data_IF_030811629442
#
_entry.id   IF_030811629442
#
_cell.length_a   1.000
_cell.length_b   1.000
_cell.length_c   1.000
_cell.angle_alpha   90.00
_cell.angle_beta   90.00
_cell.angle_gamma   90.00
#
_symmetry.space_group_name_H-M   'P 1'
#
loop_
_entity.id
_entity.type
_entity.pdbx_description
1 polymer ?
#
# COMPACT_ATOMS: atom_id res chain seq x y z
N UNK A 1 4.33 -15.62 -0.46
CA UNK A 1 2.95 -14.64 -0.52
C UNK A 1 1.63 -15.02 -1.21
N UNK A 2 0.96 -15.11 -0.83
CA UNK A 2 -0.63 -15.35 -1.53
C UNK A 2 -1.10 -13.65 -2.30
N UNK A 3 -1.34 -13.65 -3.38
CA UNK A 3 -1.97 -12.72 -3.66
C UNK A 3 -3.52 -12.58 -4.73
N UNK A 4 -4.24 -11.80 -3.96
CA UNK A 4 -5.62 -12.27 -3.87
C UNK A 4 -5.74 -10.54 -5.47
N UNK A 5 -6.25 -10.93 -6.21
CA UNK A 5 -6.93 -9.70 -7.63
C UNK A 5 -8.22 -9.69 -7.37
N UNK A 6 -8.67 -8.29 -7.36
CA UNK A 6 -10.16 -7.99 -7.22
C UNK A 6 -10.67 -7.06 -8.74
N UNK A 7 -11.48 -7.26 -9.23
CA UNK A 7 -11.91 -6.48 -9.92
C UNK A 7 -12.07 -5.12 -9.35
N UNK A 8 -13.09 -5.32 -8.24
CA UNK A 8 -13.44 -3.92 -7.60
C UNK A 8 -14.02 -4.12 -6.49
N UNK A 9 -13.31 -3.27 -5.45
CA UNK A 9 -13.22 -3.39 -3.74
C UNK A 9 -13.88 -1.68 -3.56
N UNK A 10 -14.77 -1.63 -2.47
CA UNK A 10 -14.35 -0.43 -1.68
C UNK A 10 -12.95 -0.09 -1.39
N UNK A 11 -12.32 -0.59 -0.72
CA UNK A 11 -10.78 -0.44 -0.38
C UNK A 11 -10.16 -1.94 0.17
N UNK A 12 -8.86 -1.76 -1.02
CA UNK A 12 -8.10 -3.44 -0.23
C UNK A 12 -7.82 -3.07 0.91
N UNK A 13 -7.59 -2.34 1.63
CA UNK A 13 -7.22 -1.77 2.91
C UNK A 13 -8.08 -2.12 4.44
N UNK A 14 -9.82 -2.17 3.80
CA UNK A 14 -10.69 -2.38 4.72
C UNK A 14 -10.89 -3.67 4.40
N UNK A 15 -11.01 -4.19 3.09
CA UNK A 15 -11.22 -5.78 2.82
C UNK A 15 -9.86 -6.87 3.49
N UNK A 16 -9.09 -6.47 3.15
CA UNK A 16 -7.44 -7.13 3.82
C UNK A 16 -7.89 -7.13 5.27
N UNK A 17 -8.12 -5.82 6.34
CA UNK A 17 -8.59 -6.30 7.26
C UNK A 17 -9.84 -6.88 8.33
N UNK A 18 -10.74 -7.24 7.26
CA UNK A 18 -11.95 -7.88 7.88
C UNK A 18 -11.45 -8.79 7.20
N UNK A 19 -11.00 -9.49 6.15
CA UNK A 19 -10.80 -10.83 5.93
C UNK A 19 -9.55 -11.49 6.83
N UNK A 20 -8.66 -10.58 7.37
CA UNK A 20 -7.99 -11.50 8.57
C UNK A 20 -8.72 -11.08 9.78
N UNK A 21 -9.03 -10.38 10.28
CA UNK A 21 -10.19 -10.86 11.42
C UNK A 21 -11.10 -12.07 11.66
N UNK A 22 -11.74 -12.36 10.05
CA UNK A 22 -12.01 -13.07 10.31
C UNK A 22 -12.22 -14.26 9.95
N UNK A 23 -10.27 -14.81 9.69
CA UNK A 23 -9.75 -15.76 9.43
C UNK A 23 -9.99 -16.62 8.09
N UNK A 24 -10.62 -15.89 7.55
CA UNK A 24 -10.53 -15.91 6.17
C UNK A 24 -9.35 -15.87 5.18
N UNK A 25 -8.58 -14.74 5.63
CA UNK A 25 -6.58 -14.72 5.03
C UNK A 25 -6.13 -14.71 5.96
N UNK A 26 -4.45 -15.14 5.93
CA UNK A 26 -3.40 -15.52 7.23
C UNK A 26 -2.58 -14.63 6.50
N UNK A 27 -1.91 -13.72 6.94
CA UNK A 27 -0.46 -13.16 6.42
C UNK A 27 0.54 -14.36 6.75
N UNK A 28 1.57 -14.35 5.50
CA UNK A 28 1.72 -13.07 4.60
C UNK A 28 0.66 -13.03 3.23
N UNK A 29 -0.05 -12.31 2.93
CA UNK A 29 -0.95 -11.76 2.30
C UNK A 29 -1.28 -10.34 1.39
N UNK A 30 -1.27 -10.53 0.07
CA UNK A 30 -1.33 -9.28 0.04
C UNK A 30 -3.26 -9.31 -1.22
N UNK A 31 -3.53 -8.17 -1.27
CA UNK A 31 -4.61 -8.06 -2.12
C UNK A 31 -4.22 -6.49 -2.99
N UNK A 32 -5.10 -6.92 -4.23
CA UNK A 32 -4.33 -6.24 -5.14
C UNK A 32 -6.33 -5.44 -5.92
N UNK A 33 -6.38 -4.72 -6.38
CA UNK A 33 -7.78 -4.35 -6.90
C UNK A 33 -8.01 -3.24 -8.31
N UNK A 34 -8.37 -4.02 -9.46
CA UNK A 34 -8.40 -3.09 -10.50
C UNK A 34 -9.15 -2.02 -10.55
N UNK A 35 -10.30 -1.60 -9.56
CA UNK A 35 -11.02 -0.45 -9.41
C UNK A 35 -11.03 -0.39 -7.75
N UNK A 36 -11.12 0.79 -7.08
CA UNK A 36 -11.07 0.93 -6.08
C UNK A 36 -12.25 2.01 -5.79
N UNK A 37 -13.10 1.91 -4.96
CA UNK A 37 -14.20 2.82 -4.94
C UNK A 37 -14.57 3.96 -3.96
N UNK A 38 -13.92 3.46 -2.73
CA UNK A 38 -13.93 4.27 -1.70
C UNK A 38 -12.27 4.39 -1.04
N UNK A 39 -11.20 4.64 -1.54
CA UNK A 39 -10.12 4.53 -1.23
C UNK A 39 -10.04 5.77 0.45
N UNK A 40 -8.93 4.82 0.94
CA UNK A 40 -8.71 5.72 2.39
C UNK A 40 -7.44 6.62 2.15
N UNK A 41 -7.01 7.37 2.23
CA UNK A 41 -5.40 7.69 2.71
C UNK A 41 -5.40 8.54 3.90
N UNK A 42 -4.21 8.62 4.69
CA UNK A 42 -3.58 9.22 5.81
C UNK A 42 -5.07 10.14 6.24
N UNK A 43 -5.19 10.09 7.59
CA UNK A 43 -6.13 10.95 8.42
C UNK A 43 -7.38 11.07 7.86
N UNK A 44 -8.58 10.08 7.61
CA UNK A 44 -9.47 9.80 6.92
C UNK A 44 -9.41 10.27 5.56
N UNK A 45 -8.73 11.16 4.97
CA UNK A 45 -8.95 11.60 3.85
C UNK A 45 -9.41 10.80 2.32
N UNK A 46 -10.08 11.25 1.57
CA UNK A 46 -10.70 10.18 0.47
C UNK A 46 -9.13 9.93 -0.60
N UNK A 47 -9.24 8.66 -0.66
CA UNK A 47 -8.04 8.52 -1.46
C UNK A 47 -9.28 8.25 -3.38
N UNK A 48 -8.65 9.23 -4.06
CA UNK A 48 -9.93 9.11 -5.55
C UNK A 48 -9.02 8.28 -6.05
N UNK A 49 -9.35 7.21 -6.48
CA UNK A 49 -8.78 6.47 -7.79
C UNK A 49 -9.49 6.48 -9.01
N UNK A 50 -8.39 6.31 -10.08
CA UNK A 50 -8.60 6.55 -11.36
C UNK A 50 -7.94 5.27 -12.54
N UNK A 51 -8.48 5.05 -13.20
CA UNK A 51 -8.23 3.54 -13.75
C UNK A 51 -6.46 3.71 -14.35
N UNK A 52 -5.91 2.63 -14.53
CA UNK A 52 -4.85 2.14 -14.14
C UNK A 52 -3.93 2.74 -12.65
N UNK A 53 -4.48 2.96 -11.84
CA UNK A 53 -3.55 3.25 -10.31
C UNK A 53 -3.59 1.58 -9.90
N UNK A 54 -2.57 1.29 -8.96
CA UNK A 54 -1.96 0.38 -8.40
C UNK A 54 -2.92 0.42 -7.02
N UNK A 55 -4.02 -0.68 -6.59
CA UNK A 55 -4.35 -0.44 -5.60
C UNK A 55 -3.95 -1.65 -4.81
N UNK A 56 -3.18 -1.97 -3.87
CA UNK A 56 -2.31 -2.77 -2.79
C UNK A 56 -2.14 -2.66 -1.97
N UNK A 57 -2.91 -3.56 -0.51
CA UNK A 57 -2.73 -3.76 0.63
C UNK A 57 -1.89 -5.37 0.97
N UNK A 58 -1.37 -5.18 1.71
CA UNK A 58 -0.51 -6.54 2.54
C UNK A 58 -0.47 -6.41 3.53
N UNK A 59 -0.10 -7.63 4.18
CA UNK A 59 -0.09 -7.85 5.60
C UNK A 59 1.37 -9.00 5.97
N UNK A 60 2.07 -8.80 6.48
CA UNK A 60 3.13 -9.53 7.22
C UNK A 60 2.94 -9.53 8.55
N UNK A 61 3.55 -10.89 8.89
CA UNK A 61 4.07 -11.18 10.50
C UNK A 61 5.36 -10.08 10.85
N UNK A 62 5.02 -9.55 12.13
CA UNK A 62 6.26 -8.96 12.60
C UNK A 62 7.67 -9.19 13.02
N UNK A 63 7.31 -10.44 13.00
CA UNK A 63 8.79 -11.64 12.73
C UNK A 63 9.38 -11.68 11.75
N UNK A 64 8.65 -11.08 10.66
CA UNK A 64 9.15 -11.38 8.71
C UNK A 64 9.95 -9.70 9.08
N UNK A 65 9.58 -8.50 10.09
CA UNK A 65 10.55 -7.34 9.67
C UNK A 65 11.62 -7.13 10.08
N UNK A 66 12.20 -6.15 10.37
CA UNK A 66 13.81 -6.38 10.99
C UNK A 66 13.40 -5.70 12.29
N UNK A 67 14.14 -6.30 12.95
CA UNK A 67 13.99 -6.24 14.27
C UNK A 67 14.30 -4.78 15.06
N UNK A 68 14.99 -4.14 14.66
CA UNK A 68 15.29 -2.67 14.58
C UNK A 68 14.37 -1.83 14.21
N UNK A 69 13.24 -1.98 13.31
CA UNK A 69 12.10 -1.47 12.63
C UNK A 69 11.07 -0.83 13.72
N UNK A 70 11.30 0.22 14.06
CA UNK A 70 10.19 0.85 14.88
C UNK A 70 8.49 0.65 13.96
N UNK A 71 7.61 0.13 14.67
CA UNK A 71 6.31 0.46 14.13
C UNK A 71 5.66 2.24 13.49
N UNK A 72 6.25 2.76 14.61
CA UNK A 72 5.85 4.31 13.98
C UNK A 72 6.91 4.87 12.36
N UNK A 73 7.61 3.76 12.13
CA UNK A 73 8.12 4.16 10.85
C UNK A 73 7.95 3.38 9.78
N UNK A 74 6.99 2.34 10.20
CA UNK A 74 6.82 1.49 9.21
C UNK A 74 6.24 1.94 7.54
N UNK A 75 5.46 3.02 8.13
CA UNK A 75 5.06 3.73 6.70
C UNK A 75 6.22 4.57 5.52
N UNK A 76 7.47 4.85 6.45
CA UNK A 76 8.50 5.46 5.83
C UNK A 76 9.52 4.39 5.33
N UNK A 77 9.62 3.43 5.90
CA UNK A 77 10.47 2.55 5.57
C UNK A 77 9.54 1.30 4.34
N UNK A 78 8.30 0.85 4.09
CA UNK A 78 7.50 0.52 3.01
C UNK A 78 7.51 1.48 1.85
N UNK A 79 7.36 3.39 2.15
CA UNK A 79 7.71 3.89 1.55
C UNK A 79 8.75 3.93 0.14
N UNK A 80 9.86 3.81 1.43
CA UNK A 80 11.44 3.73 0.48
C UNK A 80 11.46 3.10 0.02
N UNK A 81 11.27 1.35 0.12
CA UNK A 81 11.42 0.40 -0.39
C UNK A 81 10.60 0.55 -1.89
N UNK A 82 9.34 0.74 -1.96
CA UNK A 82 8.97 0.86 -3.05
C UNK A 82 8.93 1.85 -3.85
N UNK A 83 9.90 3.09 -3.44
CA UNK A 83 10.60 3.83 -3.96
C UNK A 83 11.72 3.57 -4.98
N UNK A 84 12.34 2.60 -4.35
CA UNK A 84 13.96 1.94 -4.47
C UNK A 84 13.55 1.29 -5.74
N UNK A 85 12.46 0.16 -5.83
CA UNK A 85 11.61 -0.76 -6.67
C UNK A 85 11.69 0.33 -8.08
N UNK A 86 10.53 1.51 -7.58
CA UNK A 86 10.00 2.13 -9.02
C UNK A 86 11.23 3.01 -9.85
N UNK A 87 12.04 2.82 -9.20
CA UNK A 87 13.50 4.05 -9.16
C UNK A 87 14.29 2.76 -10.15
N UNK A 88 14.71 1.78 -9.75
CA UNK A 88 15.15 0.78 -10.22
C UNK A 88 14.66 0.50 -12.05
N UNK A 89 12.93 0.16 -11.70
CA UNK A 89 12.45 0.28 -12.83
C UNK A 89 12.29 1.61 -14.09
N UNK A 90 13.11 2.46 -13.63
CA UNK A 90 13.50 3.47 -14.64
C UNK A 90 12.70 5.04 -14.05
N UNK A 91 12.07 4.40 -12.78
CA UNK A 91 10.85 5.94 -12.43
C UNK A 91 12.17 6.64 -12.00
N UNK A 92 11.55 8.35 -11.99
CA UNK A 92 11.79 9.65 -11.04
C UNK A 92 11.43 9.72 -10.13
N UNK A 93 10.60 8.35 -9.45
CA UNK A 93 9.65 9.15 -8.12
C UNK A 93 10.81 9.49 -7.17
N UNK A 94 9.85 10.22 -6.26
CA UNK A 94 10.94 10.68 -5.16
C UNK A 94 9.61 10.80 -3.82
N UNK A 95 10.57 10.36 -2.67
CA UNK A 95 9.45 10.75 -1.61
C UNK A 95 9.70 12.16 -0.81
N UNK A 96 7.86 12.53 -0.46
CA UNK A 96 8.08 13.69 0.06
C UNK A 96 7.21 12.83 1.56
N UNK A 97 8.29 13.44 2.58
CA UNK A 97 7.79 13.17 3.62
C UNK A 97 6.44 13.23 4.10
N UNK A 98 5.96 12.64 5.09
CA UNK A 98 6.06 11.13 5.30
C UNK A 98 6.14 9.36 4.50
N UNK A 99 5.06 10.16 3.46
CA UNK A 99 4.94 8.67 2.87
C UNK A 99 4.47 8.93 1.38
N UNK A 100 4.70 10.25 0.83
CA UNK A 100 3.90 10.56 -0.47
C UNK A 100 4.88 10.66 -1.57
N UNK A 101 4.27 9.56 -2.79
CA UNK A 101 5.26 9.56 -3.57
C UNK A 101 4.77 10.69 -4.55
N UNK A 102 6.10 11.45 -5.32
CA UNK A 102 6.18 12.47 -6.11
C UNK A 102 6.58 12.15 -7.33
N UNK A 103 6.01 12.39 -8.33
CA UNK A 103 6.65 13.38 -9.26
C UNK A 103 6.89 14.35 -10.23
N UNK A 104 8.19 15.17 -10.22
CA UNK A 104 7.87 16.22 -10.15
C UNK A 104 7.55 17.16 -9.46
N UNK A 105 6.36 17.93 -9.01
CA UNK A 105 6.19 18.64 -8.10
C UNK A 105 4.37 17.99 -7.87
N UNK A 106 3.95 17.11 -8.85
CA UNK A 106 3.16 16.43 -8.48
C UNK A 106 2.68 15.05 -7.69
N UNK A 107 2.03 14.67 -6.65
CA UNK A 107 2.02 13.77 -6.02
C UNK A 107 1.01 12.62 -6.81
N UNK A 108 1.30 11.56 -6.80
CA UNK A 108 0.87 10.85 -7.75
C UNK A 108 0.94 9.05 -6.64
N UNK A 109 1.10 9.04 -5.55
CA UNK A 109 0.64 7.87 -4.48
C UNK A 109 0.94 8.42 -3.39
N UNK A 110 0.48 7.35 -2.39
CA UNK A 110 0.55 7.28 -0.84
C UNK A 110 0.11 6.18 0.12
#
# INVERSE_FOLDING_TARGET
MKILYLESVDSTQIYLKQSLSSGKLKAPVAVCAKVQTRGIGSRENEWIGLDGNLFLSFALSLDDLPQDLKLESCSLYFSHILKEILNNLGSKVWLKWPNDFYLDEFKIGG
#
